data_IF_172111606346
#
_entry.id   IF_172111606346
#
_cell.length_a   1.000
_cell.length_b   1.000
_cell.length_c   1.000
_cell.angle_alpha   90.00
_cell.angle_beta   90.00
_cell.angle_gamma   90.00
#
_symmetry.space_group_name_H-M   'P 1'
#
loop_
_entity.id
_entity.type
_entity.pdbx_description
1 polymer ?
#
# COMPACT_ATOMS: atom_id res chain seq x y z
N UNK A 1 -7.68 0.00 1.11
CA UNK A 1 -7.37 -1.07 0.61
C UNK A 1 -6.20 -1.90 2.34
N UNK A 2 -5.77 -0.77 2.93
CA UNK A 2 -4.56 -0.82 3.50
C UNK A 2 -4.74 -2.55 4.75
N UNK A 3 -5.84 -2.79 5.22
CA UNK A 3 -5.97 -3.22 6.30
C UNK A 3 -6.92 -5.02 6.23
N UNK A 4 -7.26 -5.07 4.98
CA UNK A 4 -7.93 -6.11 4.08
C UNK A 4 -6.79 -6.97 2.88
N UNK A 5 -5.89 -6.57 2.51
CA UNK A 5 -5.11 -7.13 1.44
C UNK A 5 -3.74 -7.95 2.02
N UNK A 6 -4.47 -9.07 2.66
CA UNK A 6 -3.41 -9.85 2.87
C UNK A 6 -3.14 -11.33 2.08
N UNK A 7 -2.31 -10.68 1.19
CA UNK A 7 -1.36 -11.42 -0.05
C UNK A 7 -0.69 -10.94 -0.66
N UNK A 8 0.38 -10.03 -0.27
CA UNK A 8 1.28 -9.13 -1.08
C UNK A 8 0.24 -8.47 -2.52
N UNK A 9 1.56 -7.86 -3.35
CA UNK A 9 1.26 -6.97 -4.08
C UNK A 9 0.08 -7.11 -5.35
N UNK A 10 -0.01 -8.61 -5.59
CA UNK A 10 -1.01 -9.23 -6.25
C UNK A 10 -3.00 -8.89 -5.86
N UNK A 11 -2.43 -9.08 -4.65
CA UNK A 11 -4.03 -9.37 -3.88
C UNK A 11 -4.78 -7.84 -3.89
N UNK A 12 -3.47 -6.61 -3.90
CA UNK A 12 -4.29 -5.55 -4.08
C UNK A 12 -4.30 -4.97 -5.03
N UNK A 13 -3.55 -5.51 -6.73
CA UNK A 13 -4.38 -5.59 -7.53
C UNK A 13 -5.48 -6.18 -7.76
N UNK A 14 -6.09 -7.76 -7.72
CA UNK A 14 -6.99 -7.87 -7.87
C UNK A 14 -8.18 -7.24 -6.82
N UNK A 15 -7.95 -6.78 -5.92
CA UNK A 15 -8.70 -6.22 -5.13
C UNK A 15 -9.01 -4.68 -5.69
N UNK A 16 -8.08 -4.11 -6.53
CA UNK A 16 -8.39 -2.95 -7.01
C UNK A 16 -9.59 -3.58 -8.13
N UNK A 17 -9.13 -4.38 -9.36
CA UNK A 17 -9.99 -4.49 -10.40
C UNK A 17 -11.27 -4.93 -10.17
N UNK A 18 -11.60 -6.05 -8.77
CA UNK A 18 -12.94 -5.90 -8.23
C UNK A 18 -13.90 -4.81 -8.20
N UNK A 19 -12.81 -4.03 -7.02
CA UNK A 19 -13.54 -2.52 -6.81
C UNK A 19 -13.74 -1.35 -7.84
N UNK A 20 -12.89 -1.31 -9.31
CA UNK A 20 -12.91 -0.19 -10.06
C UNK A 20 -13.90 -1.00 -10.91
N UNK A 21 -13.49 -2.07 -11.50
CA UNK A 21 -14.03 -2.65 -12.84
C UNK A 21 -15.63 -3.30 -12.49
N UNK A 22 -15.51 -4.21 -11.16
CA UNK A 22 -16.82 -4.49 -11.23
C UNK A 22 -18.05 -3.81 -10.59
N UNK A 23 -17.72 -3.65 -9.57
CA UNK A 23 -18.53 -2.59 -8.47
C UNK A 23 -18.81 -1.48 -8.73
N UNK A 24 -17.57 -0.77 -9.47
CA UNK A 24 -17.91 0.94 -9.57
C UNK A 24 -17.79 1.08 -10.80
N UNK A 25 -17.92 -0.14 -11.82
CA UNK A 25 -17.37 0.04 -13.27
C UNK A 25 -17.09 1.66 -13.85
N UNK A 26 -15.90 1.94 -12.90
CA UNK A 26 -15.00 3.20 -13.61
C UNK A 26 -13.80 2.96 -14.40
N UNK A 27 -13.28 1.61 -14.24
CA UNK A 27 -12.61 1.19 -15.52
C UNK A 27 -13.01 0.20 -16.56
N UNK A 28 -12.87 0.40 -17.63
CA UNK A 28 -13.76 -1.14 -18.48
C UNK A 28 -12.40 -2.00 -18.15
N UNK A 29 -12.58 -3.52 -18.34
CA UNK A 29 -12.05 -4.56 -18.07
C UNK A 29 -10.32 -4.41 -19.16
N UNK A 30 -10.29 -3.90 -20.22
CA UNK A 30 -9.70 -3.90 -21.64
C UNK A 30 -8.21 -2.40 -20.68
N UNK A 31 -9.07 -1.93 -20.07
CA UNK A 31 -7.98 -0.21 -19.86
C UNK A 31 -7.81 -0.63 -18.28
N UNK A 32 -8.14 -1.31 -17.61
CA UNK A 32 -7.60 -2.11 -16.36
C UNK A 32 -6.04 -2.97 -16.76
N UNK A 33 -6.34 -3.47 -17.65
CA UNK A 33 -5.72 -4.74 -18.47
C UNK A 33 -4.16 -3.65 -18.63
N UNK A 34 -4.47 -2.98 -19.74
CA UNK A 34 -3.40 -1.64 -20.36
C UNK A 34 -3.04 -1.17 -19.34
N UNK A 35 -3.60 -0.71 -18.36
CA UNK A 35 -2.73 0.48 -17.47
C UNK A 35 -1.95 -0.89 -16.51
N UNK A 36 -2.21 -1.73 -16.40
CA UNK A 36 -1.44 -2.96 -15.59
C UNK A 36 -0.33 -3.54 -16.48
N UNK A 37 -0.58 -3.06 -17.91
CA UNK A 37 0.26 -4.06 -18.47
C UNK A 37 1.79 -2.40 -18.58
N UNK A 38 1.22 -1.29 -18.96
CA UNK A 38 2.31 -0.46 -18.87
C UNK A 38 2.79 -0.13 -17.34
N UNK A 39 2.19 -0.72 -15.95
CA UNK A 39 3.12 0.00 -15.01
C UNK A 39 3.90 -1.50 -14.69
N UNK A 40 3.58 -2.58 -15.26
CA UNK A 40 4.46 -3.31 -15.25
C UNK A 40 5.42 -3.02 -16.07
N UNK A 41 5.80 -2.84 -17.15
CA UNK A 41 6.69 -2.34 -17.62
C UNK A 41 7.72 -1.01 -16.61
N UNK A 42 7.12 -0.22 -16.29
CA UNK A 42 7.90 0.40 -15.32
C UNK A 42 8.36 -0.52 -14.43
N UNK A 43 9.62 -0.01 -13.85
CA UNK A 43 10.38 -1.14 -12.34
C UNK A 43 10.03 0.01 -11.55
N UNK A 44 9.07 -0.14 -10.78
CA UNK A 44 8.00 0.40 -9.84
C UNK A 44 7.11 -0.53 -8.35
N UNK A 45 6.51 0.04 -7.80
CA UNK A 45 5.88 -0.76 -7.17
C UNK A 45 4.19 -0.51 -8.06
N UNK A 46 3.53 -1.55 -8.68
CA UNK A 46 2.85 -1.59 -9.80
C UNK A 46 1.47 -1.09 -8.92
N UNK A 47 1.32 -1.84 -7.80
CA UNK A 47 0.14 -1.72 -7.16
C UNK A 47 -0.02 -0.19 -6.58
N UNK A 48 0.79 0.29 -6.22
CA UNK A 48 0.81 2.07 -5.96
C UNK A 48 0.56 2.71 -6.79
N UNK A 49 1.59 2.49 -8.21
CA UNK A 49 0.94 3.19 -9.18
C UNK A 49 -0.26 3.21 -9.81
N UNK A 50 -0.94 1.83 -9.97
CA UNK A 50 -2.02 1.91 -10.27
C UNK A 50 -3.49 2.70 -9.11
N UNK A 51 -3.22 2.47 -7.78
CA UNK A 51 -3.39 3.24 -7.08
C UNK A 51 -3.70 4.26 -7.48
N UNK A 52 -2.50 5.51 -7.84
CA UNK A 52 -2.70 6.94 -7.83
C UNK A 52 -3.22 7.03 -9.18
N UNK A 53 -3.02 6.02 -10.34
CA UNK A 53 -3.97 6.63 -11.35
C UNK A 53 -5.41 6.42 -11.31
N UNK A 54 -5.85 5.04 -10.95
CA UNK A 54 -6.88 4.91 -10.52
C UNK A 54 -7.54 5.82 -9.84
N UNK A 55 -7.01 7.26 -8.89
CA UNK A 55 -7.19 8.03 -8.01
C UNK A 55 -7.24 9.49 -9.00
N UNK A 56 -6.61 9.09 -9.65
CA UNK A 56 -6.14 10.49 -10.72
C UNK A 56 -7.36 10.57 -11.92
N UNK A 57 -7.96 9.26 -12.57
CA UNK A 57 -8.80 9.23 -13.28
C UNK A 57 -10.04 10.03 -12.72
N UNK A 58 -10.18 9.54 -11.21
CA UNK A 58 -11.36 9.66 -10.96
C UNK A 58 -11.78 10.92 -10.01
N UNK A 59 -10.83 11.50 -9.22
CA UNK A 59 -10.65 12.50 -8.84
C UNK A 59 -9.76 13.68 -9.08
N UNK A 60 -9.54 13.66 -10.37
CA UNK A 60 -7.79 14.51 -10.71
C UNK A 60 -6.89 14.59 -10.52
N UNK A 61 -6.32 15.67 -10.22
CA UNK A 61 -5.01 15.90 -9.49
C UNK A 61 -4.81 15.55 -7.20
N UNK A 62 -6.19 16.07 -7.27
CA UNK A 62 -6.67 15.90 -5.65
C UNK A 62 -6.65 14.34 -5.56
N UNK A 63 -7.68 13.91 -6.35
CA UNK A 63 -7.95 11.99 -6.25
C UNK A 63 -6.42 11.67 -6.10
N UNK A 64 -5.60 11.80 -7.15
CA UNK A 64 -4.06 10.55 -7.41
C UNK A 64 -3.27 10.93 -5.74
N UNK A 65 -2.75 12.12 -5.09
CA UNK A 65 -2.57 12.49 -3.83
C UNK A 65 -3.36 11.89 -2.90
N UNK A 66 -4.33 11.77 -2.65
CA UNK A 66 -5.77 11.17 -1.58
C UNK A 66 -5.21 9.57 -2.13
N UNK A 67 -5.07 9.23 -2.92
CA UNK A 67 -4.54 7.61 -2.89
C UNK A 67 -3.34 7.73 -2.58
N UNK A 68 -2.77 8.14 -3.01
CA UNK A 68 -1.23 8.16 -2.71
C UNK A 68 -0.78 8.57 -0.97
N UNK A 69 -1.90 9.20 -0.06
CA UNK A 69 -1.70 9.63 1.19
C UNK A 69 -2.24 8.34 1.58
N UNK A 70 -3.78 8.15 1.04
CA UNK A 70 -4.15 6.79 1.65
C UNK A 70 -3.35 5.37 1.76
N UNK A 71 -2.13 5.28 1.17
CA UNK A 71 -1.87 4.07 0.85
C UNK A 71 -0.54 4.53 1.58
N UNK A 72 -0.32 5.44 2.10
CA UNK A 72 1.10 5.62 2.88
C UNK A 72 0.99 6.02 4.42
N UNK A 73 -0.19 6.62 5.04
CA UNK A 73 -0.49 6.92 6.24
C UNK A 73 -0.78 6.11 7.03
N UNK A 74 -1.32 4.85 6.71
CA UNK A 74 -1.38 3.86 7.67
C UNK A 74 -0.06 2.93 8.12
N UNK A 75 1.00 2.82 7.25
CA UNK A 75 2.19 2.27 7.55
C UNK A 75 3.12 3.34 7.98
N UNK A 76 2.82 4.81 7.97
CA UNK A 76 3.15 5.44 8.42
C UNK A 76 3.12 5.45 10.10
N UNK A 77 2.02 5.98 9.99
CA UNK A 77 0.92 5.90 11.57
C UNK A 77 0.97 4.66 12.42
N UNK A 78 1.50 3.34 11.89
CA UNK A 78 1.93 1.89 12.35
C UNK A 78 3.40 2.00 13.14
N UNK A 79 4.31 2.38 12.21
CA UNK A 79 5.53 2.76 12.47
C UNK A 79 5.91 3.89 13.61
N UNK A 80 5.16 5.34 13.23
CA UNK A 80 5.15 5.94 14.39
C UNK A 80 4.62 5.63 15.68
N UNK A 81 3.43 4.87 15.97
CA UNK A 81 3.01 4.03 17.27
C UNK A 81 4.17 3.35 17.63
N UNK A 82 4.31 2.35 16.95
CA UNK A 82 5.56 1.30 17.30
C UNK A 82 6.50 1.87 17.33
N UNK A 83 7.66 3.22 17.11
CA UNK A 83 8.53 4.18 17.68
C UNK A 83 8.38 4.52 18.80
N UNK A 84 7.35 5.20 18.85
CA UNK A 84 7.16 5.71 20.01
C UNK A 84 6.84 4.69 21.37
N UNK A 85 6.27 3.20 21.25
CA UNK A 85 6.06 2.66 22.03
C UNK A 85 7.46 2.07 22.34
N UNK A 86 8.78 2.06 21.51
CA UNK A 86 10.10 1.65 21.22
C UNK A 86 10.46 2.34 22.16
N UNK A 87 10.46 3.82 22.17
CA UNK A 87 11.12 4.93 23.07
C UNK A 87 10.50 4.55 24.37
N UNK A 88 9.28 4.81 24.82
CA UNK A 88 8.69 4.31 25.87
C UNK A 88 8.59 3.16 26.79
N UNK A 89 8.97 2.41 25.97
CA UNK A 89 8.95 0.60 26.50
C UNK A 89 10.42 -0.20 26.11
N UNK A 90 11.15 0.35 24.93
CA UNK A 90 12.57 -0.15 24.38
C UNK A 90 13.53 -0.27 25.71
N UNK A 91 13.38 0.05 26.69
CA UNK A 91 14.24 0.12 28.03
C UNK A 91 14.21 -1.34 28.68
N UNK A 92 13.23 -2.29 28.14
CA UNK A 92 13.29 -3.38 28.74
C UNK A 92 14.22 -4.45 28.62
N UNK A 93 15.18 -5.05 29.41
CA UNK A 93 16.54 -5.52 29.57
C UNK A 93 16.44 -6.69 28.44
N UNK A 94 15.45 -7.28 28.19
CA UNK A 94 14.95 -8.57 27.72
C UNK A 94 15.41 -8.78 26.42
N UNK A 95 15.51 -7.46 25.36
CA UNK A 95 16.08 -7.82 24.37
C UNK A 95 17.56 -8.21 23.60
N UNK A 96 18.46 -7.45 25.13
CA UNK A 96 19.95 -7.77 25.10
C UNK A 96 20.44 -8.90 25.69
N UNK A 97 19.11 -9.42 25.99
CA UNK A 97 19.45 -11.20 26.04
C UNK A 97 19.84 -12.23 24.69
N UNK A 98 18.90 -12.15 23.77
CA UNK A 98 18.67 -12.50 22.70
C UNK A 98 20.14 -12.40 21.41
N UNK A 99 20.21 -10.60 21.53
CA UNK A 99 21.39 -10.05 20.34
C UNK A 99 23.05 -10.73 21.14
N UNK A 100 23.18 -10.88 22.73
CA UNK A 100 24.39 -11.53 23.52
C UNK A 100 24.55 -13.03 23.42
N UNK A 101 23.85 -13.56 23.22
CA UNK A 101 24.40 -15.12 22.81
C UNK A 101 24.59 -15.65 21.55
N UNK A 102 25.67 -14.56 20.99
CA UNK A 102 26.39 -14.48 19.72
C UNK A 102 27.46 -13.99 20.11
N UNK A 103 28.39 -13.65 21.13
CA UNK A 103 29.56 -13.42 21.71
C UNK A 103 30.35 -14.80 22.42
#
# INVERSE_FOLDING_TARGET
MSWTAFGGPLAYISMMENDCVERRKWLGKDEFTEMMGITNMLPGPNATEMAIHIGYVKGGRIGGILSGLGFTIPSFVIILVLSWLYFQYGAMPTVRGILLWYQ
#
